data_IF_459048603853
#
_entry.id   IF_459048603853
#
_cell.length_a   1.000
_cell.length_b   1.000
_cell.length_c   1.000
_cell.angle_alpha   90.00
_cell.angle_beta   90.00
_cell.angle_gamma   90.00
#
_symmetry.space_group_name_H-M   'P 1'
#
loop_
_entity.id
_entity.type
_entity.pdbx_description
1 polymer ?
#
# COMPACT_ATOMS: atom_id res chain seq x y z
N UNK A 1 51.68 -5.09 42.46
CA UNK A 1 51.17 -5.12 41.33
C UNK A 1 50.01 -6.49 40.90
N UNK A 2 50.56 -7.92 41.94
CA UNK A 2 49.71 -8.87 41.09
C UNK A 2 48.13 -8.68 41.82
N UNK A 3 47.76 -8.03 42.85
CA UNK A 3 46.39 -7.71 42.99
C UNK A 3 45.64 -6.28 42.03
N UNK A 4 46.50 -6.12 41.34
CA UNK A 4 46.00 -4.96 40.38
C UNK A 4 44.92 -5.70 39.17
N UNK A 5 46.46 -6.44 39.00
CA UNK A 5 46.16 -7.51 37.81
C UNK A 5 45.26 -8.34 38.35
N UNK A 6 44.90 -9.08 38.88
CA UNK A 6 43.73 -9.72 39.13
C UNK A 6 42.15 -8.93 39.26
N UNK A 7 42.49 -8.11 39.48
CA UNK A 7 41.29 -7.16 39.84
C UNK A 7 41.08 -6.34 38.68
N UNK A 8 41.91 -5.94 37.32
CA UNK A 8 41.58 -5.84 36.35
C UNK A 8 41.08 -7.59 35.41
N UNK A 9 41.56 -8.51 35.81
CA UNK A 9 41.11 -9.47 35.09
C UNK A 9 39.69 -9.73 35.35
N UNK A 10 39.28 -9.60 36.86
CA UNK A 10 38.08 -9.66 37.05
C UNK A 10 36.66 -8.67 36.68
N UNK A 11 37.36 -7.65 36.61
CA UNK A 11 36.26 -6.58 35.64
C UNK A 11 36.43 -6.75 34.74
N UNK A 12 37.37 -7.44 34.06
CA UNK A 12 37.06 -7.85 32.25
C UNK A 12 36.07 -9.26 32.13
N UNK A 13 36.32 -10.01 33.09
CA UNK A 13 35.21 -11.19 33.07
C UNK A 13 33.76 -10.61 33.47
N UNK A 14 33.53 -9.89 34.65
CA UNK A 14 32.28 -9.04 35.19
C UNK A 14 31.57 -8.17 33.94
N UNK A 15 32.33 -8.07 32.63
CA UNK A 15 32.04 -7.00 31.50
C UNK A 15 31.67 -7.83 30.36
N UNK A 16 32.21 -9.15 30.06
CA UNK A 16 32.24 -10.65 29.46
C UNK A 16 30.65 -10.65 29.89
N UNK A 17 30.38 -11.27 31.35
CA UNK A 17 29.00 -11.87 31.52
C UNK A 17 27.89 -10.65 31.22
N UNK A 18 28.06 -9.62 31.56
CA UNK A 18 26.79 -8.66 31.43
C UNK A 18 26.59 -8.69 29.85
N UNK A 19 27.78 -8.79 29.54
CA UNK A 19 27.47 -8.55 27.53
C UNK A 19 26.74 -10.04 27.37
N UNK A 20 26.93 -11.41 27.62
CA UNK A 20 26.27 -12.46 27.72
C UNK A 20 25.47 -12.69 27.88
N UNK A 21 25.23 -11.85 29.29
CA UNK A 21 23.47 -11.60 29.66
C UNK A 21 22.61 -10.78 28.81
N UNK A 22 22.89 -9.79 28.38
CA UNK A 22 22.48 -8.60 27.27
C UNK A 22 21.91 -9.76 26.22
N UNK A 23 22.93 -10.34 25.73
CA UNK A 23 22.65 -11.69 24.45
C UNK A 23 21.12 -12.45 24.73
N UNK A 24 21.21 -12.73 26.04
CA UNK A 24 20.87 -13.86 26.13
C UNK A 24 19.06 -13.08 26.91
N UNK A 25 18.79 -11.90 27.11
CA UNK A 25 18.12 -11.57 27.27
C UNK A 25 17.02 -11.04 25.97
N UNK A 26 17.94 -10.32 24.71
CA UNK A 26 17.75 -10.14 23.68
C UNK A 26 17.20 -11.61 23.16
N UNK A 27 17.80 -12.72 22.78
CA UNK A 27 17.53 -13.92 22.75
C UNK A 27 15.89 -14.25 23.05
N UNK A 28 15.61 -14.25 24.09
CA UNK A 28 14.55 -14.57 25.11
C UNK A 28 13.35 -13.56 24.44
N UNK A 29 13.66 -12.10 24.06
CA UNK A 29 12.89 -11.60 23.76
C UNK A 29 12.44 -11.70 22.20
N UNK A 30 13.48 -11.84 21.51
CA UNK A 30 12.86 -12.70 20.51
C UNK A 30 12.06 -14.02 20.11
N UNK A 31 12.68 -14.84 20.80
CA UNK A 31 11.84 -16.41 21.00
C UNK A 31 10.35 -16.11 21.52
N UNK A 32 10.60 -15.18 22.45
CA UNK A 32 9.06 -15.20 22.60
C UNK A 32 8.34 -14.10 22.00
N UNK A 33 8.62 -12.76 21.27
CA UNK A 33 8.04 -12.79 20.05
C UNK A 33 7.87 -13.80 18.68
N UNK A 34 8.98 -14.61 18.92
CA UNK A 34 8.28 -15.19 17.63
C UNK A 34 7.13 -17.21 18.31
N UNK A 35 7.04 -16.98 19.06
CA UNK A 35 6.14 -17.90 19.63
C UNK A 35 4.87 -16.96 19.89
N UNK A 36 4.51 -15.76 20.04
CA UNK A 36 3.19 -15.05 19.29
C UNK A 36 2.76 -14.95 17.81
N UNK A 37 3.97 -14.77 17.05
CA UNK A 37 4.10 -14.76 15.74
C UNK A 37 3.23 -16.36 15.26
N UNK A 38 3.86 -17.24 15.87
CA UNK A 38 3.66 -19.07 15.32
C UNK A 38 2.12 -19.36 15.97
N UNK A 39 1.82 -18.22 17.09
CA UNK A 39 0.41 -18.79 17.64
C UNK A 39 -0.86 -18.04 17.05
N UNK A 40 -0.43 -16.91 16.32
CA UNK A 40 -1.25 -15.98 15.23
C UNK A 40 -1.45 -16.65 13.61
N UNK A 41 -0.39 -17.35 13.40
CA UNK A 41 -0.23 -18.03 12.15
C UNK A 41 -1.44 -18.99 12.50
N UNK A 42 -1.06 -19.92 13.55
CA UNK A 42 -2.08 -21.27 13.77
C UNK A 42 -3.47 -20.85 13.55
N UNK A 43 -3.62 -19.36 14.73
CA UNK A 43 -5.32 -19.18 14.67
C UNK A 43 -5.54 -18.60 13.44
N UNK A 44 -4.66 -18.30 12.39
CA UNK A 44 -5.34 -17.86 10.98
C UNK A 44 -5.37 -19.06 10.08
N UNK A 45 -4.77 -20.06 10.42
CA UNK A 45 -4.95 -21.79 9.65
C UNK A 45 -5.63 -22.06 9.90
N UNK A 46 -6.34 -21.95 11.57
CA UNK A 46 -7.66 -22.76 12.04
C UNK A 46 -8.60 -21.98 11.18
N UNK A 47 -8.92 -20.90 11.48
CA UNK A 47 -9.86 -19.96 10.78
C UNK A 47 -10.31 -20.33 9.31
N UNK A 48 -9.12 -20.21 8.45
CA UNK A 48 -8.50 -20.87 6.84
C UNK A 48 -9.32 -22.01 6.90
N UNK A 49 -8.94 -22.97 7.91
CA UNK A 49 -9.11 -24.52 7.51
C UNK A 49 -11.02 -24.53 8.10
N UNK A 50 -11.36 -23.78 9.40
CA UNK A 50 -12.85 -23.93 9.28
C UNK A 50 -13.54 -23.20 7.48
N UNK A 51 -13.22 -22.04 6.79
CA UNK A 51 -13.80 -21.67 5.80
C UNK A 51 -13.43 -22.49 4.38
N UNK A 52 -12.46 -23.26 4.56
CA UNK A 52 -12.45 -24.12 3.47
C UNK A 52 -13.21 -25.39 3.43
N UNK A 53 -13.45 -25.64 4.83
CA UNK A 53 -14.38 -26.95 5.25
C UNK A 53 -15.82 -26.31 4.75
N UNK A 54 -16.18 -25.17 5.26
CA UNK A 54 -17.12 -24.93 5.34
C UNK A 54 -17.86 -24.81 3.80
N UNK A 55 -16.50 -23.84 2.41
CA UNK A 55 -16.87 -23.98 1.32
C UNK A 55 -17.01 -25.23 0.59
N UNK A 56 -15.94 -26.66 0.78
CA UNK A 56 -16.45 -27.57 0.18
C UNK A 56 -17.38 -28.16 0.89
N UNK A 57 -17.91 -28.30 2.08
CA UNK A 57 -19.35 -28.78 2.42
C UNK A 57 -20.70 -27.84 1.90
N UNK A 58 -20.49 -26.74 1.28
CA UNK A 58 -21.61 -25.75 0.00
C UNK A 58 -20.57 -25.87 -1.68
N UNK A 59 -19.99 -26.47 -1.75
CA UNK A 59 -19.59 -26.40 -3.07
C UNK A 59 -20.13 -26.86 -4.03
N UNK A 60 -21.05 -27.94 -4.17
CA UNK A 60 -21.83 -28.28 -4.84
C UNK A 60 -23.37 -27.84 -5.24
N UNK A 61 -23.78 -27.16 -4.01
CA UNK A 61 -24.84 -26.29 -3.98
C UNK A 61 -24.34 -24.82 -4.37
N UNK A 62 -23.06 -23.83 -4.55
CA UNK A 62 -22.80 -22.70 -4.75
C UNK A 62 -22.24 -22.96 -6.14
N UNK A 63 -21.89 -24.56 -6.68
CA UNK A 63 -21.13 -24.76 -8.24
C UNK A 63 -22.94 -24.56 -8.54
N UNK A 64 -23.55 -25.28 -8.00
CA UNK A 64 -25.09 -25.55 -8.86
C UNK A 64 -25.81 -24.12 -9.31
N UNK A 65 -25.97 -23.04 -8.62
CA UNK A 65 -26.38 -21.63 -7.74
C UNK A 65 -25.66 -21.10 -9.26
N UNK A 66 -24.17 -21.09 -8.97
CA UNK A 66 -23.48 -20.23 -9.85
C UNK A 66 -23.70 -20.84 -11.78
N UNK A 67 -23.88 -22.02 -11.94
CA UNK A 67 -24.63 -22.59 -13.34
C UNK A 67 -25.77 -21.88 -13.29
N UNK A 68 -26.80 -22.33 -12.64
CA UNK A 68 -28.47 -21.29 -12.93
C UNK A 68 -28.38 -20.26 -13.24
N UNK A 69 -26.94 -19.24 -12.82
CA UNK A 69 -27.58 -17.88 -12.59
C UNK A 69 -26.70 -17.53 -14.08
N UNK A 70 -25.55 -18.34 -14.00
CA UNK A 70 -24.46 -17.80 -15.31
C UNK A 70 -25.82 -18.53 -16.47
N UNK A 71 -26.67 -19.54 -16.54
CA UNK A 71 -27.41 -20.25 -17.82
C UNK A 71 -28.49 -18.88 -17.80
N UNK A 72 -29.03 -18.52 -16.93
CA UNK A 72 -30.10 -17.29 -16.86
C UNK A 72 -29.87 -16.35 -17.20
N UNK A 73 -28.17 -15.78 -17.21
CA UNK A 73 -27.81 -14.26 -17.22
C UNK A 73 -27.39 -14.24 -18.84
N UNK A 74 -26.35 -15.57 -19.10
CA UNK A 74 -26.23 -16.04 -20.54
C UNK A 74 -27.58 -15.92 -21.58
N UNK A 75 -28.62 -16.18 -21.60
CA UNK A 75 -29.92 -16.62 -22.16
C UNK A 75 -30.59 -15.04 -21.90
N UNK A 76 -30.61 -13.85 -20.51
CA UNK A 76 -30.71 -12.79 -20.79
C UNK A 76 -30.11 -11.68 -21.31
N UNK A 77 -28.58 -12.30 -21.28
CA UNK A 77 -27.81 -10.97 -21.84
C UNK A 77 -27.03 -11.42 -22.96
N UNK A 78 -27.31 -11.81 -24.39
CA UNK A 78 -25.93 -12.37 -25.13
C UNK A 78 -24.60 -12.01 -25.03
N UNK A 79 -23.87 -12.68 -25.49
CA UNK A 79 -22.24 -12.48 -25.56
C UNK A 79 -21.83 -11.17 -26.88
N UNK A 80 -21.50 -10.16 -26.55
CA UNK A 80 -21.67 -8.61 -26.98
C UNK A 80 -22.09 -7.55 -27.04
N UNK A 81 -23.11 -7.60 -26.40
CA UNK A 81 -24.28 -6.61 -25.79
C UNK A 81 -24.22 -5.72 -25.16
N UNK A 82 -24.55 -4.75 -25.50
CA UNK A 82 -24.03 -3.24 -24.49
C UNK A 82 -24.78 -3.67 -22.97
N UNK A 83 -26.32 -4.27 -23.07
CA UNK A 83 -26.39 -4.70 -21.64
C UNK A 83 -25.24 -5.93 -21.10
N UNK A 84 -25.13 -6.52 -21.53
CA UNK A 84 -23.94 -7.84 -20.93
C UNK A 84 -22.63 -7.07 -20.48
N UNK A 85 -22.17 -5.85 -20.91
CA UNK A 85 -21.05 -5.27 -20.44
C UNK A 85 -21.73 -3.96 -19.21
N UNK A 86 -22.69 -3.61 -19.13
CA UNK A 86 -23.10 -3.30 -18.19
C UNK A 86 -23.53 -3.77 -16.88
N UNK A 87 -23.23 -5.60 -17.34
CA UNK A 87 -23.87 -6.14 -16.22
C UNK A 87 -22.53 -7.06 -15.86
N UNK A 88 -21.55 -7.08 -16.71
CA UNK A 88 -20.10 -7.14 -15.92
C UNK A 88 -19.55 -7.02 -14.74
N UNK A 89 -19.64 -6.10 -14.55
CA UNK A 89 -19.25 -5.16 -13.22
C UNK A 89 -20.74 -5.65 -11.89
N UNK A 90 -21.65 -6.49 -12.11
CA UNK A 90 -22.71 -6.93 -11.17
C UNK A 90 -22.10 -8.45 -10.92
N UNK A 91 -20.84 -8.62 -11.50
CA UNK A 91 -20.04 -10.14 -11.53
C UNK A 91 -19.74 -10.32 -10.13
N UNK A 92 -19.08 -8.81 -9.38
CA UNK A 92 -18.33 -8.67 -7.88
C UNK A 92 -19.54 -9.14 -6.91
N UNK A 93 -20.59 -8.49 -7.62
CA UNK A 93 -21.78 -9.04 -6.62
C UNK A 93 -22.56 -9.84 -6.65
N UNK A 94 -22.48 -10.89 -7.48
CA UNK A 94 -22.76 -12.44 -7.04
C UNK A 94 -21.44 -12.94 -6.21
N UNK A 95 -20.25 -12.38 -6.36
CA UNK A 95 -19.15 -13.04 -5.54
C UNK A 95 -19.10 -12.21 -3.99
N UNK A 96 -19.46 -11.52 -3.70
CA UNK A 96 -19.77 -10.58 -2.66
C UNK A 96 -21.09 -10.58 -2.40
N UNK A 97 -22.10 -10.63 -1.84
CA UNK A 97 -23.37 -10.43 -1.86
C UNK A 97 -23.84 -9.85 -0.70
N UNK A 98 -23.27 -9.62 0.57
CA UNK A 98 -23.10 -9.22 1.92
C UNK A 98 -22.87 -6.91 1.64
N UNK A 99 -21.92 -7.56 1.01
CA UNK A 99 -21.34 -5.98 0.49
C UNK A 99 -21.99 -5.07 -0.24
N UNK A 100 -22.33 -5.42 -1.46
CA UNK A 100 -23.30 -4.96 -2.69
C UNK A 100 -24.75 -5.08 -1.70
N UNK A 101 -25.74 -6.09 -1.19
CA UNK A 101 -27.03 -5.94 -0.77
C UNK A 101 -27.05 -4.91 0.23
N UNK A 102 -26.08 -4.14 0.65
CA UNK A 102 -26.24 -2.43 1.28
C UNK A 102 -26.35 -1.86 0.92
N UNK A 103 -25.32 -1.49 -0.44
CA UNK A 103 -25.12 -0.35 -1.24
C UNK A 103 -26.71 -0.34 -2.82
N UNK A 104 -26.76 -1.52 -2.62
CA UNK A 104 -28.03 -1.82 -3.16
C UNK A 104 -29.66 -1.36 -2.74
N UNK A 105 -29.51 -1.78 -1.77
CA UNK A 105 -31.04 -0.90 -1.14
C UNK A 105 -30.75 0.46 -0.38
N UNK A 106 -29.61 1.27 -0.68
CA UNK A 106 -29.92 2.52 -0.02
C UNK A 106 -30.25 3.11 -1.57
N UNK A 107 -31.08 4.15 -1.03
CA UNK A 107 -31.59 5.52 -2.55
C UNK A 107 -30.04 6.11 -2.52
N UNK A 108 -28.97 6.17 -2.18
CA UNK A 108 -27.27 6.30 -2.64
C UNK A 108 -27.04 5.27 -4.08
N UNK A 109 -27.60 4.24 -3.89
CA UNK A 109 -27.31 2.96 -5.15
C UNK A 109 -28.13 2.93 -6.51
N UNK A 110 -29.19 3.90 -6.08
CA UNK A 110 -30.17 4.33 -7.03
C UNK A 110 -29.94 5.14 -8.04
N UNK A 111 -28.85 5.68 -7.87
CA UNK A 111 -28.07 7.25 -8.66
C UNK A 111 -27.09 7.44 -9.44
N UNK A 112 -26.51 5.81 -9.14
CA UNK A 112 -24.92 5.56 -9.92
C UNK A 112 -25.54 5.96 -11.44
N UNK A 113 -24.61 6.53 -12.11
CA UNK A 113 -24.44 6.00 -13.75
C UNK A 113 -23.79 5.35 -13.89
N UNK A 114 -23.11 4.67 -15.70
CA UNK A 114 -22.32 3.42 -15.90
C UNK A 114 -21.27 4.02 -15.40
N UNK A 115 -20.22 3.25 -14.72
CA UNK A 115 -18.77 3.65 -14.46
C UNK A 115 -18.89 4.24 -13.02
N UNK A 116 -19.68 4.85 -12.21
CA UNK A 116 -18.84 4.71 -11.44
C UNK A 116 -19.43 4.10 -10.26
N UNK A 117 -19.44 2.50 -10.30
CA UNK A 117 -19.97 1.81 -9.09
C UNK A 117 -18.23 1.30 -8.69
N UNK A 118 -17.43 1.37 -9.03
CA UNK A 118 -15.62 1.15 -9.01
C UNK A 118 -15.44 2.53 -7.71
N UNK A 119 -15.94 3.81 -8.31
CA UNK A 119 -15.36 4.59 -7.09
C UNK A 119 -16.03 5.26 -5.89
N UNK A 120 -17.67 4.58 -6.27
CA UNK A 120 -18.83 4.54 -5.09
C UNK A 120 -19.02 5.75 -4.40
N UNK A 121 -19.11 5.60 -3.27
CA UNK A 121 -19.36 7.19 -2.53
C UNK A 121 -18.25 7.74 -2.20
N UNK A 122 -17.01 7.63 -2.30
CA UNK A 122 -16.10 8.53 -2.39
C UNK A 122 -16.21 9.57 -3.72
N UNK A 123 -16.01 9.11 -4.76
CA UNK A 123 -16.83 10.43 -5.88
C UNK A 123 -17.97 11.15 -5.69
N UNK A 124 -19.16 10.37 -5.14
CA UNK A 124 -19.93 11.12 -4.86
C UNK A 124 -19.96 12.08 -4.01
N UNK A 125 -18.97 12.23 -2.63
CA UNK A 125 -18.31 13.09 -1.98
C UNK A 125 -17.55 13.99 -2.29
N UNK A 126 -16.47 13.37 -3.24
CA UNK A 126 -15.59 15.01 -3.67
C UNK A 126 -15.71 15.41 -4.90
N UNK A 127 -16.34 14.44 -6.02
CA UNK A 127 -16.65 14.86 -7.81
C UNK A 127 -15.33 14.48 -8.44
N UNK A 128 -15.26 15.37 -9.47
CA UNK A 128 -14.45 15.36 -10.14
C UNK A 128 -13.40 16.49 -9.73
N UNK A 129 -11.84 15.68 -9.17
CA UNK A 129 -10.50 15.89 -8.70
C UNK A 129 -9.76 16.97 -10.02
N UNK A 130 -9.73 18.61 -9.23
CA UNK A 130 -8.45 19.34 -9.78
C UNK A 130 -7.14 19.41 -9.37
N UNK A 131 -6.03 18.71 -9.89
CA UNK A 131 -4.86 18.87 -9.50
C UNK A 131 -4.59 20.62 -9.99
N UNK A 132 -3.92 21.18 -9.44
CA UNK A 132 -3.39 21.84 -9.98
C UNK A 132 -2.03 21.99 -11.11
N UNK A 133 -1.90 22.89 -12.00
CA UNK A 133 -0.89 23.07 -12.95
C UNK A 133 0.50 23.32 -12.76
N UNK A 134 1.61 23.01 -12.53
CA UNK A 134 2.55 23.44 -11.64
C UNK A 134 3.59 23.38 -12.51
N UNK A 135 4.66 24.51 -13.09
CA UNK A 135 5.81 24.60 -14.22
C UNK A 135 6.81 23.77 -14.10
N UNK A 136 7.18 24.55 -12.38
CA UNK A 136 8.59 23.74 -11.72
C UNK A 136 8.45 22.85 -10.26
N UNK A 137 7.33 21.83 -10.59
CA UNK A 137 7.08 20.87 -9.36
C UNK A 137 8.41 21.12 -8.68
N UNK A 138 8.34 21.12 -7.00
CA UNK A 138 9.61 20.74 -6.39
C UNK A 138 9.43 18.93 -6.06
N UNK A 139 8.29 18.47 -6.20
CA UNK A 139 8.15 16.79 -6.58
C UNK A 139 7.08 16.38 -7.13
N UNK A 140 7.74 15.19 -8.17
CA UNK A 140 6.95 14.41 -9.30
C UNK A 140 6.30 13.14 -8.58
N UNK A 141 4.87 13.13 -8.23
CA UNK A 141 4.53 11.84 -7.68
C UNK A 141 4.22 11.13 -8.52
N UNK A 142 4.58 9.57 -8.48
CA UNK A 142 5.06 8.83 -9.72
C UNK A 142 3.71 7.79 -9.21
N UNK A 143 3.15 7.51 -9.52
CA UNK A 143 1.50 6.44 -9.14
C UNK A 143 1.50 5.68 -9.98
N UNK A 144 2.09 4.36 -9.80
CA UNK A 144 1.87 2.97 -10.38
C UNK A 144 0.20 2.43 -10.66
N UNK A 145 -0.09 2.20 -11.32
CA UNK A 145 -1.71 1.73 -11.36
C UNK A 145 -1.80 0.53 -12.73
N UNK A 146 -2.58 -0.51 -11.86
CA UNK A 146 -3.36 -1.28 -12.69
C UNK A 146 -4.46 -1.94 -12.49
N UNK A 147 -5.22 -1.43 -13.17
CA UNK A 147 -6.96 -1.63 -12.51
C UNK A 147 -7.13 -1.15 -11.14
N UNK A 148 -8.19 -1.48 -10.48
CA UNK A 148 -8.24 -0.87 -9.18
C UNK A 148 -8.61 0.68 -8.84
N UNK A 149 -9.23 1.30 -9.71
CA UNK A 149 -10.27 2.86 -9.90
C UNK A 149 -10.06 3.49 -8.32
N UNK A 150 -11.03 2.42 -7.76
CA UNK A 150 -11.29 2.79 -6.45
C UNK A 150 -10.26 3.12 -5.22
N UNK A 151 -9.48 2.63 -5.50
CA UNK A 151 -8.04 2.94 -4.88
C UNK A 151 -7.08 4.05 -5.12
N UNK A 152 -7.21 3.98 -6.92
CA UNK A 152 -6.13 5.23 -7.23
C UNK A 152 -7.13 6.45 -6.96
N UNK A 153 -8.37 6.40 -7.10
CA UNK A 153 -8.85 7.71 -6.35
C UNK A 153 -8.76 8.23 -5.17
N UNK A 154 -8.86 7.14 -4.02
CA UNK A 154 -9.13 7.70 -2.70
C UNK A 154 -7.77 7.94 -2.26
N UNK A 155 -6.83 7.43 -2.82
CA UNK A 155 -5.45 8.37 -2.77
C UNK A 155 -4.79 9.65 -3.03
N UNK A 156 -5.25 9.93 -4.89
CA UNK A 156 -5.93 11.23 -5.02
C UNK A 156 -6.37 12.45 -4.55
N UNK A 157 -7.65 11.59 -3.72
CA UNK A 157 -8.24 12.70 -2.70
C UNK A 157 -7.11 13.20 -1.91
N UNK A 158 -6.83 11.92 -1.19
CA UNK A 158 -5.97 12.46 0.25
C UNK A 158 -4.38 13.25 -0.37
N UNK A 159 -4.10 12.94 -1.34
CA UNK A 159 -2.93 13.90 -1.94
C UNK A 159 -3.10 15.40 -1.99
N UNK A 160 -4.69 15.21 -2.61
CA UNK A 160 -5.21 16.36 -2.50
C UNK A 160 -5.46 17.70 -1.16
N UNK A 161 -5.93 16.65 -0.54
CA UNK A 161 -6.50 16.97 0.87
C UNK A 161 -4.77 18.12 1.56
N UNK A 162 -3.95 16.79 1.72
CA UNK A 162 -2.83 16.33 2.84
C UNK A 162 -1.46 16.99 2.33
N UNK A 163 -2.02 16.96 0.91
CA UNK A 163 -0.35 18.05 0.17
C UNK A 163 -0.23 19.56 -0.50
N UNK A 164 -0.08 20.41 0.98
CA UNK A 164 -0.56 22.23 0.72
C UNK A 164 1.10 22.88 1.01
N UNK A 165 2.04 22.12 1.00
CA UNK A 165 3.36 22.73 1.59
C UNK A 165 4.42 22.57 0.94
N UNK A 166 4.20 21.76 -0.42
CA UNK A 166 5.16 21.68 -1.13
C UNK A 166 4.51 21.60 -2.73
N UNK A 167 5.26 22.01 -3.70
CA UNK A 167 4.71 22.11 -5.05
C UNK A 167 5.01 20.57 -5.52
N UNK A 168 4.16 20.56 -6.29
CA UNK A 168 3.75 18.85 -6.89
C UNK A 168 3.34 18.90 -8.17
N UNK A 169 3.37 17.99 -8.65
CA UNK A 169 2.72 17.38 -10.37
C UNK A 169 2.49 15.76 -9.73
N UNK A 170 1.22 15.01 -10.54
CA UNK A 170 1.16 13.77 -10.05
C UNK A 170 0.83 13.22 -11.48
N UNK A 171 2.02 11.71 -11.73
CA UNK A 171 2.27 11.11 -12.73
C UNK A 171 1.65 9.68 -12.50
N UNK A 172 0.59 9.28 -13.59
CA UNK A 172 0.00 8.29 -13.24
C UNK A 172 0.49 7.10 -14.31
N UNK A 173 0.87 6.03 -13.76
CA UNK A 173 1.76 5.51 -14.25
C UNK A 173 0.77 3.75 -14.64
N UNK A 174 0.21 4.29 -15.72
CA UNK A 174 -1.00 3.08 -16.05
C UNK A 174 -0.24 2.16 -16.93
N UNK A 175 -0.72 0.68 -16.36
CA UNK A 175 -0.04 -0.47 -16.91
C UNK A 175 -0.75 -1.30 -17.68
N UNK A 176 -2.03 -0.80 -18.40
CA UNK A 176 -2.81 -1.04 -19.60
C UNK A 176 -3.80 -1.63 -18.67
N UNK A 177 -4.49 -0.49 -17.86
CA UNK A 177 -6.07 -0.90 -16.94
C UNK A 177 -7.04 -0.62 -17.81
N UNK A 178 -7.78 -2.30 -17.58
CA UNK A 178 -9.01 -2.54 -18.37
C UNK A 178 -10.10 -2.08 -17.20
N UNK A 179 -10.26 -1.57 -16.41
CA UNK A 179 -11.60 -0.77 -15.87
C UNK A 179 -11.83 0.44 -15.62
N UNK A 180 -12.62 1.06 -14.87
CA UNK A 180 -12.43 2.40 -15.10
C UNK A 180 -11.44 3.42 -15.12
N UNK A 181 -9.85 2.62 -14.34
CA UNK A 181 -8.60 3.51 -14.62
C UNK A 181 -8.51 3.90 -16.12
N UNK A 182 -8.94 3.62 -16.84
CA UNK A 182 -8.22 3.58 -18.32
C UNK A 182 -8.84 5.57 -19.01
N UNK A 183 -10.49 5.46 -18.38
CA UNK A 183 -11.23 6.94 -18.06
C UNK A 183 -10.60 7.59 -16.88
N UNK A 184 -9.27 7.85 -15.99
CA UNK A 184 -9.40 8.35 -15.10
C UNK A 184 -9.13 9.87 -15.30
N UNK A 185 -9.26 10.56 -15.97
CA UNK A 185 -9.25 12.12 -17.02
C UNK A 185 -10.66 12.13 -17.04
N UNK A 186 -11.86 11.27 -16.47
CA UNK A 186 -13.21 11.65 -16.18
C UNK A 186 -13.68 12.31 -14.53
N UNK A 187 -12.49 11.50 -13.79
CA UNK A 187 -12.41 11.53 -12.37
C UNK A 187 -11.92 12.55 -11.81
N UNK A 188 -10.10 12.73 -12.77
CA UNK A 188 -9.64 13.92 -11.97
C UNK A 188 -8.88 14.45 -13.57
N UNK A 189 -8.27 15.57 -13.42
CA UNK A 189 -7.90 16.84 -14.38
C UNK A 189 -6.34 17.32 -13.62
N UNK A 190 -5.69 18.07 -14.48
CA UNK A 190 -4.36 17.95 -13.70
C UNK A 190 -2.85 17.02 -13.95
N UNK A 191 -3.63 15.72 -13.96
CA UNK A 191 -2.26 14.92 -14.10
C UNK A 191 -1.85 14.48 -15.72
N UNK A 192 -0.67 14.08 -15.27
CA UNK A 192 -0.04 13.37 -16.41
C UNK A 192 0.03 12.36 -16.44
N UNK A 193 -0.61 11.09 -17.49
CA UNK A 193 -1.10 10.20 -17.71
C UNK A 193 -0.16 9.23 -18.96
N UNK A 194 0.68 8.48 -18.24
CA UNK A 194 1.62 7.57 -18.86
C UNK A 194 0.98 6.49 -18.90
N UNK A 195 0.71 5.52 -20.14
CA UNK A 195 0.02 4.69 -19.97
C UNK A 195 0.79 3.45 -21.18
N UNK A 196 0.93 2.78 -20.77
CA UNK A 196 1.79 1.12 -21.45
C UNK A 196 1.04 0.93 -22.52
N UNK A 197 1.40 0.64 -23.57
CA UNK A 197 0.62 -0.01 -24.85
C UNK A 197 0.50 -1.73 -24.16
N UNK A 198 1.56 -2.28 -23.66
CA UNK A 198 1.29 -3.68 -22.85
C UNK A 198 1.75 -3.94 -21.57
N UNK A 199 1.67 -4.69 -20.73
CA UNK A 199 1.51 -4.53 -19.21
C UNK A 199 3.27 -4.93 -19.11
N UNK A 200 3.88 -3.88 -18.31
CA UNK A 200 5.09 -4.03 -18.09
C UNK A 200 5.51 -4.24 -16.85
N UNK A 201 4.68 -4.62 -16.28
CA UNK A 201 5.05 -5.14 -14.31
C UNK A 201 5.43 -3.94 -13.90
N UNK A 202 5.57 -3.87 -12.03
CA UNK A 202 5.76 -2.89 -11.42
C UNK A 202 6.73 -1.52 -11.58
N UNK A 203 7.83 -2.59 -11.56
CA UNK A 203 9.48 -1.91 -11.73
C UNK A 203 9.76 -1.24 -13.45
N UNK A 204 9.06 -1.74 -13.81
CA UNK A 204 9.53 -1.32 -15.80
C UNK A 204 8.41 -0.21 -15.67
N UNK A 205 7.19 0.00 -15.49
CA UNK A 205 5.74 0.62 -15.27
C UNK A 205 6.41 1.97 -14.36
N UNK A 206 7.39 1.64 -13.38
CA UNK A 206 7.42 3.13 -12.72
C UNK A 206 8.29 3.62 -13.29
N UNK A 207 9.80 2.78 -13.58
CA UNK A 207 10.86 3.58 -14.59
C UNK A 207 10.50 4.04 -15.96
N UNK A 208 9.34 3.56 -16.55
CA UNK A 208 8.80 4.46 -17.69
C UNK A 208 8.18 5.50 -17.62
N UNK A 209 7.42 5.58 -16.31
CA UNK A 209 7.00 6.95 -15.89
C UNK A 209 7.81 7.95 -15.54
N UNK A 210 8.48 7.63 -14.77
CA UNK A 210 9.52 8.60 -13.87
C UNK A 210 10.24 9.28 -15.10
N UNK A 211 10.49 8.87 -16.10
CA UNK A 211 10.78 9.46 -17.28
C UNK A 211 10.29 10.96 -17.35
N UNK A 212 9.10 11.48 -17.15
CA UNK A 212 7.89 12.25 -17.14
C UNK A 212 8.28 12.99 -16.41
N UNK A 213 8.87 12.97 -15.26
CA UNK A 213 9.19 13.70 -14.21
C UNK A 213 10.12 14.78 -14.40
N UNK A 214 9.53 15.88 -13.97
CA UNK A 214 9.78 17.50 -13.92
C UNK A 214 10.72 17.88 -12.85
N UNK A 215 10.01 16.89 -11.40
CA UNK A 215 10.49 17.54 -10.05
C UNK A 215 11.76 17.32 -9.55
N UNK A 216 12.66 18.24 -9.06
CA UNK A 216 13.74 17.52 -8.14
C UNK A 216 14.14 16.55 -7.79
N UNK A 217 12.88 15.69 -7.49
CA UNK A 217 12.96 14.55 -6.18
C UNK A 217 11.21 14.15 -7.22
N UNK A 218 11.56 12.76 -7.05
CA UNK A 218 10.65 11.58 -7.60
C UNK A 218 9.80 10.79 -6.74
N UNK A 219 8.80 10.94 -6.11
CA UNK A 219 8.30 10.01 -4.95
C UNK A 219 7.18 9.08 -5.55
N UNK A 220 7.74 7.47 -5.65
CA UNK A 220 7.01 6.45 -5.99
C UNK A 220 5.62 5.85 -4.79
N UNK A 221 4.41 6.36 -5.12
CA UNK A 221 3.54 6.01 -3.93
C UNK A 221 2.64 5.18 -4.59
N UNK A 222 2.67 4.00 -4.23
CA UNK A 222 1.75 3.25 -4.19
C UNK A 222 -0.07 3.69 -4.28
N UNK A 223 -0.89 2.91 -5.33
CA UNK A 223 -2.09 3.89 -5.56
C UNK A 223 -3.41 3.23 -4.72
N UNK A 224 -2.69 2.29 -3.63
CA UNK A 224 -3.72 1.81 -2.63
C UNK A 224 -2.92 2.62 -1.09
N UNK A 225 -2.45 3.46 -1.26
CA UNK A 225 -2.03 4.13 -0.14
C UNK A 225 -2.97 5.54 0.27
N UNK A 226 -2.87 5.96 1.36
CA UNK A 226 -3.70 7.02 1.96
C UNK A 226 -2.62 7.96 2.50
N UNK A 227 -2.74 9.23 1.98
CA UNK A 227 -1.70 10.40 2.66
C UNK A 227 -1.91 10.96 4.05
N UNK A 228 -1.39 11.39 4.87
CA UNK A 228 -1.57 12.70 6.26
C UNK A 228 -0.76 13.65 5.95
N UNK A 229 -1.91 14.80 7.09
CA UNK A 229 -0.78 16.25 6.84
C UNK A 229 0.51 16.24 6.97
N UNK A 230 1.38 16.79 6.16
CA UNK A 230 2.80 16.94 6.40
C UNK A 230 3.43 15.68 5.91
N UNK A 231 3.31 14.67 5.25
CA UNK A 231 3.58 13.52 4.64
C UNK A 231 4.87 14.05 3.96
N UNK A 232 4.60 14.92 2.42
CA UNK A 232 5.57 14.98 2.01
C UNK A 232 6.95 16.30 1.83
N UNK A 233 5.73 17.09 2.62
CA UNK A 233 7.05 18.00 3.19
C UNK A 233 7.79 17.40 4.18
N UNK A 234 7.75 16.56 5.23
CA UNK A 234 8.59 16.26 6.05
C UNK A 234 9.73 15.01 5.34
N UNK A 235 9.24 14.52 4.58
CA UNK A 235 10.34 13.49 3.31
C UNK A 235 11.17 14.70 2.65
N UNK A 236 10.64 15.55 1.96
CA UNK A 236 11.27 16.98 1.62
C UNK A 236 12.76 17.58 2.52
N UNK A 237 11.88 18.01 3.53
CA UNK A 237 12.87 18.64 4.81
C UNK A 237 13.96 17.66 5.40
N UNK A 238 13.65 16.53 5.15
CA UNK A 238 14.51 15.45 5.50
C UNK A 238 15.42 14.87 4.25
N UNK A 239 15.39 15.01 3.20
CA UNK A 239 15.89 14.52 2.42
C UNK A 239 16.92 15.73 2.21
N UNK A 240 16.97 17.00 2.19
CA UNK A 240 17.50 18.38 2.68
C UNK A 240 18.71 19.00 3.26
N UNK A 241 17.98 17.91 4.58
CA UNK A 241 18.68 18.37 5.48
C UNK A 241 20.12 18.13 5.50
N UNK A 242 20.27 16.68 4.70
CA UNK A 242 21.83 16.58 4.49
C UNK A 242 22.48 16.23 2.72
N UNK A 243 22.91 16.53 2.05
CA UNK A 243 23.50 15.95 1.10
C UNK A 243 23.80 14.56 0.75
N UNK A 244 24.25 13.78 1.69
CA UNK A 244 24.68 12.53 1.43
C UNK A 244 23.10 11.85 1.68
N UNK A 245 21.99 12.22 1.96
CA UNK A 245 20.67 11.09 2.00
C UNK A 245 20.16 11.66 0.64
N UNK A 246 20.30 10.06 0.00
CA UNK A 246 19.81 9.93 -1.02
C UNK A 246 18.54 9.89 -1.46
N UNK A 247 17.69 8.55 -0.19
CA UNK A 247 16.53 8.19 -0.57
C UNK A 247 15.89 8.60 0.93
N UNK A 248 14.57 8.67 0.99
CA UNK A 248 13.84 8.63 2.09
C UNK A 248 12.72 8.20 1.75
N UNK A 249 11.80 7.27 2.82
CA UNK A 249 10.93 6.81 3.35
C UNK A 249 9.68 7.10 4.37
N UNK A 250 8.60 6.74 4.32
CA UNK A 250 7.63 6.66 4.97
C UNK A 250 7.43 5.49 6.20
N UNK A 251 7.14 6.19 7.59
CA UNK A 251 6.45 4.90 8.01
C UNK A 251 5.13 4.79 7.82
N UNK A 252 4.75 2.97 7.44
CA UNK A 252 3.50 2.77 6.77
C UNK A 252 2.63 2.37 8.02
N UNK A 253 1.39 2.20 8.18
CA UNK A 253 0.25 1.96 8.76
C UNK A 253 -0.85 1.25 8.22
N UNK A 254 -1.46 0.06 8.72
CA UNK A 254 -2.30 -0.36 7.95
C UNK A 254 -3.94 0.20 8.63
N UNK A 255 -4.48 0.13 7.41
CA UNK A 255 -6.13 0.36 7.65
C UNK A 255 -6.71 0.31 9.42
N UNK A 256 -6.20 -0.68 9.99
CA UNK A 256 -6.76 -1.15 11.34
C UNK A 256 -6.36 -0.29 12.10
N UNK A 257 -4.86 0.56 12.05
CA UNK A 257 -3.98 1.22 12.86
C UNK A 257 -2.67 0.96 13.21
N UNK A 258 -2.59 -0.80 13.35
CA UNK A 258 -1.09 -1.20 13.12
C UNK A 258 -0.43 -0.71 12.48
N UNK A 259 0.86 -1.11 13.13
CA UNK A 259 2.32 -0.59 11.84
C UNK A 259 2.37 -1.35 10.59
N UNK A 260 2.28 -1.10 9.76
CA UNK A 260 2.81 -1.49 8.79
C UNK A 260 4.65 -2.42 8.52
N UNK A 261 5.34 -0.73 8.51
CA UNK A 261 6.49 -0.74 8.82
C UNK A 261 7.35 0.56 9.27
N UNK A 262 8.11 0.56 9.80
CA UNK A 262 9.15 1.55 10.16
C UNK A 262 10.43 1.48 9.82
N UNK A 263 10.29 1.52 8.41
CA UNK A 263 11.66 0.74 7.86
C UNK A 263 11.96 -0.56 7.42
N UNK A 264 12.83 -1.52 6.40
CA UNK A 264 13.11 -2.83 6.98
C UNK A 264 14.91 -2.96 7.32
N UNK A 265 14.85 -4.35 7.32
CA UNK A 265 15.77 -4.84 8.02
C UNK A 265 16.32 -6.35 7.58
N UNK A 266 17.80 -6.23 6.94
CA UNK A 266 17.99 -6.92 6.21
C UNK A 266 18.83 -7.98 6.96
N UNK A 267 18.59 -9.40 7.25
CA UNK A 267 19.50 -10.28 7.90
C UNK A 267 20.41 -10.45 7.02
N UNK A 268 21.90 -11.23 7.89
CA UNK A 268 23.12 -11.76 7.44
C UNK A 268 22.58 -12.87 6.69
N UNK A 269 21.48 -13.88 6.26
CA UNK A 269 20.84 -14.95 5.26
C UNK A 269 20.51 -13.81 4.35
N UNK A 270 20.27 -12.85 4.10
CA UNK A 270 19.37 -12.46 3.24
C UNK A 270 17.89 -11.94 3.57
N UNK A 271 17.35 -12.50 4.23
CA UNK A 271 16.20 -12.30 4.74
C UNK A 271 15.37 -10.64 4.86
N UNK A 272 14.66 -10.34 4.14
CA UNK A 272 13.94 -8.87 4.68
C UNK A 272 12.98 -8.87 5.70
N UNK A 273 12.77 -8.12 6.81
CA UNK A 273 11.70 -7.86 7.84
C UNK A 273 11.10 -6.01 7.99
N UNK A 274 10.19 -6.63 7.79
CA UNK A 274 9.31 -5.26 7.82
C UNK A 274 9.37 -4.73 9.83
N UNK A 275 10.32 -3.36 9.76
CA UNK A 275 10.44 -3.28 11.76
C UNK A 275 9.42 -2.79 12.21
N UNK A 276 8.51 -3.73 12.97
CA UNK A 276 8.06 -2.86 13.92
C UNK A 276 6.53 -3.08 13.23
N UNK A 277 6.44 -4.47 12.47
CA UNK A 277 5.28 -4.81 11.55
C UNK A 277 3.90 -5.37 12.27
N UNK A 278 2.87 -4.77 12.80
CA UNK A 278 2.09 -5.37 13.93
C UNK A 278 1.81 -4.72 14.68
N UNK A 279 2.69 -3.85 15.03
CA UNK A 279 2.84 -3.69 16.34
C UNK A 279 1.74 -2.30 16.26
N UNK A 280 1.86 -1.56 17.72
CA UNK A 280 1.49 -0.19 17.72
C UNK A 280 2.18 0.92 17.08
N UNK A 281 2.03 1.33 15.96
CA UNK A 281 2.82 2.27 15.74
C UNK A 281 3.50 4.01 16.52
N UNK A 282 2.22 3.91 17.81
CA UNK A 282 2.93 5.00 18.56
C UNK A 282 3.69 5.14 20.03
N UNK A 283 4.28 4.00 19.79
CA UNK A 283 5.71 3.55 20.26
C UNK A 283 6.71 4.47 19.82
N UNK A 284 7.92 5.09 21.02
CA UNK A 284 8.76 5.72 20.55
C UNK A 284 9.77 5.11 19.68
N UNK A 285 9.75 3.97 19.56
CA UNK A 285 10.91 3.35 18.59
C UNK A 285 10.53 3.32 17.04
N UNK A 286 9.66 3.62 16.99
CA UNK A 286 8.56 3.58 15.31
C UNK A 286 8.63 5.03 14.82
N UNK A 287 8.97 6.40 16.02
CA UNK A 287 8.91 7.38 15.91
C UNK A 287 10.48 8.71 15.90
N UNK A 288 10.91 8.39 15.22
CA UNK A 288 12.47 9.40 14.84
C UNK A 288 12.93 8.37 13.57
N UNK A 289 13.99 9.51 13.16
CA UNK A 289 15.00 9.45 11.98
C UNK A 289 15.36 8.86 11.98
N UNK A 290 15.86 7.60 11.48
CA UNK A 290 16.90 6.54 11.49
C UNK A 290 17.32 6.04 10.10
N UNK A 291 18.62 5.51 10.37
CA UNK A 291 18.93 4.71 8.48
C UNK A 291 18.30 3.33 9.17
N UNK A 292 17.80 2.81 7.95
CA UNK A 292 17.70 1.81 7.64
C UNK A 292 18.33 0.61 6.41
N UNK A 293 18.16 -1.02 6.56
CA UNK A 293 18.54 -1.69 5.46
C UNK A 293 17.90 -1.14 4.17
N UNK A 294 16.84 -1.17 4.27
CA UNK A 294 15.75 -0.84 3.17
C UNK A 294 14.78 0.23 3.46
N UNK A 295 13.73 0.76 2.72
CA UNK A 295 12.69 1.53 2.48
C UNK A 295 11.27 0.30 1.70
N UNK A 296 10.51 0.22 1.90
CA UNK A 296 9.21 0.08 1.47
C UNK A 296 8.69 0.93 -0.12
N UNK A 297 8.79 0.09 -0.83
CA UNK A 297 8.18 0.67 -2.26
C UNK A 297 7.04 1.10 -2.44
N UNK A 298 6.36 1.16 -1.26
CA UNK A 298 4.54 1.93 -1.16
C UNK A 298 4.95 2.92 -1.15
N UNK A 299 6.10 3.94 -0.40
CA UNK A 299 6.01 5.49 -0.68
C UNK A 299 7.68 5.65 -0.36
N UNK A 300 8.61 5.55 -1.15
CA UNK A 300 9.92 6.05 -1.56
C UNK A 300 9.92 7.56 -2.33
N UNK A 301 10.56 8.25 -1.42
CA UNK A 301 11.29 9.49 -2.23
C UNK A 301 12.91 9.91 -2.68
N UNK A 302 12.85 9.69 -3.66
CA UNK A 302 14.51 9.71 -3.46
C UNK A 302 15.23 11.36 -4.88
N UNK A 303 15.82 11.13 -4.97
CA UNK A 303 16.45 12.40 -5.89
C UNK A 303 16.39 12.41 -7.34
N UNK A 304 16.03 13.33 -8.35
CA UNK A 304 15.59 12.71 -9.48
C UNK A 304 16.98 12.64 -10.77
N UNK A 305 18.24 13.22 -9.83
CA UNK A 305 19.09 12.68 -10.54
C UNK A 305 19.95 11.60 -9.95
N UNK A 306 19.39 11.15 -9.12
CA UNK A 306 19.70 8.97 -8.99
C UNK A 306 18.88 8.38 -9.40
N UNK A 307 17.81 8.48 -10.50
CA UNK A 307 16.83 7.82 -11.37
C UNK A 307 17.39 8.04 -12.54
#
# INVERSE_FOLDING_TARGET
>A
ERINQLQAEVEEKNQQIRKEQEVQRLTNNHVTNLEVIISNLRHENEELGKALTYYHKHEAVIFKVRRKLGEAFNKKFPKGSLKRKKLSYMKEYVFHPFRSLKLYTSEEGKNLKDGDFSIGSVYREHGKLHFPKVENPQVSIVIPVYNQIHYTYACLVSILEHTKDVTYEVIIADDVSTDATEHLSRYAEGLVICRNSTNQGFLRNCNQAAKAARGKYVMFLNNDTQVTPGWLSSLVNLIESDPTIGMVGSKLVYPDGRLQEAGGIIWSDGSGWNYGRLDDPEKPEYNYVKDVDYISGAAILLSNDLW
#
